data_IF_375417854278
#
_entry.id   IF_375417854278
#
_cell.length_a   1.000
_cell.length_b   1.000
_cell.length_c   1.000
_cell.angle_alpha   90.00
_cell.angle_beta   90.00
_cell.angle_gamma   90.00
#
_symmetry.space_group_name_H-M   'P 1'
#
loop_
_entity.id
_entity.type
_entity.pdbx_description
1 polymer ?
#
# COMPACT_ATOMS: atom_id res chain seq x y z
N UNK A 1 -1.41 6.14 30.13
CA UNK A 1 -1.90 5.55 29.37
C UNK A 1 -0.78 5.12 28.33
N UNK A 2 -0.66 3.89 28.03
CA UNK A 2 0.26 2.92 26.38
C UNK A 2 -0.21 3.43 25.53
N UNK A 3 0.60 3.54 24.73
CA UNK A 3 0.41 3.84 22.95
C UNK A 3 -0.46 3.23 22.04
N UNK A 4 -0.72 1.52 22.52
CA UNK A 4 -1.81 0.21 22.61
C UNK A 4 -2.56 0.48 22.99
N UNK A 5 -3.33 1.46 24.13
CA UNK A 5 -4.32 1.67 24.95
C UNK A 5 -5.25 2.61 23.84
N UNK A 6 -4.56 3.84 23.61
CA UNK A 6 -4.75 5.07 23.14
C UNK A 6 -5.28 4.30 21.34
N UNK A 7 -4.60 3.43 21.06
CA UNK A 7 -4.39 3.02 19.33
C UNK A 7 -5.80 1.97 19.39
N UNK A 8 -6.47 0.85 21.12
CA UNK A 8 -7.24 0.42 20.46
C UNK A 8 -8.79 1.18 20.90
N UNK A 9 -8.74 1.99 21.51
CA UNK A 9 -9.71 2.96 21.76
C UNK A 9 -10.23 3.84 20.86
N UNK A 10 -9.25 4.42 19.85
CA UNK A 10 -9.43 4.70 19.00
C UNK A 10 -10.05 4.18 17.41
N UNK A 11 -9.62 2.94 17.44
CA UNK A 11 -10.00 1.66 16.92
C UNK A 11 -11.73 0.98 17.18
N UNK A 12 -11.53 0.74 18.73
CA UNK A 12 -13.02 0.83 18.94
C UNK A 12 -14.32 2.31 18.42
N UNK A 13 -14.13 3.25 19.05
CA UNK A 13 -14.80 4.67 18.25
C UNK A 13 -14.84 4.81 16.76
N UNK A 14 -13.99 4.33 16.78
CA UNK A 14 -14.23 4.16 14.76
C UNK A 14 -15.13 2.73 14.36
N UNK A 15 -15.31 2.02 15.28
CA UNK A 15 -16.47 0.94 14.92
C UNK A 15 -17.95 1.58 15.23
N UNK A 16 -17.69 2.01 16.97
CA UNK A 16 -18.63 2.82 17.16
C UNK A 16 -19.24 3.64 16.31
N UNK A 17 -18.78 4.53 15.84
CA UNK A 17 -18.67 6.04 14.87
C UNK A 17 -19.39 5.02 13.55
N UNK A 18 -18.85 4.25 13.09
CA UNK A 18 -18.97 3.98 11.35
C UNK A 18 -20.76 3.03 11.94
N UNK A 19 -20.67 2.29 12.56
CA UNK A 19 -21.67 1.22 13.16
C UNK A 19 -22.96 2.06 13.20
N UNK A 20 -22.76 2.99 14.35
CA UNK A 20 -24.37 3.87 14.42
C UNK A 20 -24.66 4.92 13.40
N UNK A 21 -23.44 5.09 12.20
CA UNK A 21 -24.05 5.44 11.13
C UNK A 21 -24.49 4.88 9.87
N UNK A 22 -24.08 3.61 10.12
CA UNK A 22 -25.06 2.60 9.52
C UNK A 22 -26.08 1.93 9.68
N UNK A 23 -26.37 1.72 11.11
CA UNK A 23 -27.62 0.89 11.77
C UNK A 23 -28.52 1.95 11.43
N UNK A 24 -28.40 3.19 11.02
CA UNK A 24 -29.89 4.08 10.85
C UNK A 24 -30.07 3.77 9.15
N UNK A 25 -29.49 3.44 8.24
CA UNK A 25 -30.01 2.85 7.32
C UNK A 25 -30.66 0.84 7.17
N UNK A 26 -29.63 -0.22 7.67
CA UNK A 26 -29.92 -1.50 7.47
C UNK A 26 -30.52 -1.64 9.16
N UNK A 27 -30.32 -1.13 10.19
CA UNK A 27 -31.03 -1.50 10.97
C UNK A 27 -29.86 -2.38 12.32
N UNK A 28 -30.07 -2.20 13.20
CA UNK A 28 -29.37 -2.48 14.36
C UNK A 28 -28.53 -3.89 14.25
N UNK A 29 -29.55 -4.73 13.87
CA UNK A 29 -29.35 -6.19 14.13
C UNK A 29 -28.00 -6.53 12.80
N UNK A 30 -28.48 -5.97 12.01
CA UNK A 30 -27.33 -6.70 10.31
C UNK A 30 -26.17 -6.05 11.05
N UNK A 31 -26.36 -4.12 11.42
CA UNK A 31 -25.34 -3.58 11.72
C UNK A 31 -24.11 -4.25 12.64
N UNK A 32 -24.93 -4.70 13.62
CA UNK A 32 -23.78 -5.61 14.37
C UNK A 32 -23.25 -6.51 13.89
N UNK A 33 -23.74 -7.58 12.81
CA UNK A 33 -23.30 -8.47 12.48
C UNK A 33 -22.33 -8.31 11.54
N UNK A 34 -22.78 -7.54 10.69
CA UNK A 34 -21.68 -6.68 9.48
C UNK A 34 -20.44 -5.95 10.74
N UNK A 35 -20.06 -5.02 11.72
CA UNK A 35 -19.37 -4.64 12.36
C UNK A 35 -17.92 -5.98 13.35
N UNK A 36 -18.66 -6.76 13.44
CA UNK A 36 -18.10 -8.19 14.24
C UNK A 36 -17.70 -8.76 13.23
N UNK A 37 -18.20 -9.43 11.83
CA UNK A 37 -17.23 -9.97 10.99
C UNK A 37 -16.00 -8.92 10.21
N UNK A 38 -16.42 -7.49 10.50
CA UNK A 38 -15.34 -6.70 10.10
C UNK A 38 -13.92 -6.32 11.40
N UNK A 39 -14.70 -6.74 12.38
CA UNK A 39 -13.96 -6.78 13.56
C UNK A 39 -12.82 -8.19 13.86
N UNK A 40 -13.51 -9.44 13.23
CA UNK A 40 -12.69 -10.65 13.10
C UNK A 40 -11.93 -10.52 12.57
N UNK A 41 -11.89 -10.15 11.02
CA UNK A 41 -10.85 -10.05 10.09
C UNK A 41 -9.38 -9.11 10.37
N UNK A 42 -9.88 -7.91 11.30
CA UNK A 42 -9.05 -7.16 11.87
C UNK A 42 -8.05 -8.11 12.91
N UNK A 43 -8.61 -8.82 13.78
CA UNK A 43 -8.31 -9.89 14.65
C UNK A 43 -7.29 -11.16 14.23
N UNK A 44 -7.59 -11.64 12.90
CA UNK A 44 -7.09 -12.51 12.16
C UNK A 44 -5.50 -12.06 12.14
N UNK A 45 -5.06 -10.59 11.97
CA UNK A 45 -4.27 -10.34 11.60
C UNK A 45 -2.92 -11.13 12.50
N UNK A 46 -3.52 -10.79 13.84
CA UNK A 46 -2.76 -11.71 15.27
C UNK A 46 -2.20 -13.26 14.96
N UNK A 47 -3.44 -13.71 14.13
CA UNK A 47 -3.18 -15.01 14.01
C UNK A 47 -2.16 -15.67 12.56
N UNK A 48 -1.90 -14.64 12.09
CA UNK A 48 -1.19 -14.72 10.41
C UNK A 48 0.74 -15.25 10.81
N UNK A 49 1.28 -15.03 12.49
CA UNK A 49 2.00 -15.24 12.92
C UNK A 49 2.49 -16.69 12.92
N UNK A 50 1.22 -17.35 13.40
CA UNK A 50 0.74 -18.73 13.98
C UNK A 50 0.99 -19.77 12.79
N UNK A 51 0.48 -19.05 11.31
CA UNK A 51 0.43 -19.87 10.15
C UNK A 51 1.71 -20.34 9.34
N UNK A 52 2.24 -22.11 9.66
CA UNK A 52 3.23 -22.67 8.67
C UNK A 52 3.33 -22.62 7.13
N UNK A 53 2.16 -22.64 6.80
CA UNK A 53 1.86 -22.79 4.92
C UNK A 53 1.55 -21.64 4.63
N UNK A 54 2.80 -20.86 3.94
CA UNK A 54 2.69 -19.72 3.02
C UNK A 54 1.74 -19.31 2.42
N UNK A 55 0.80 -20.32 1.47
CA UNK A 55 -0.13 -20.03 0.91
C UNK A 55 -1.00 -19.41 2.05
N UNK A 56 -1.38 -20.45 3.01
CA UNK A 56 -2.55 -19.55 4.11
C UNK A 56 -1.75 -18.14 4.70
N UNK A 57 -0.81 -18.14 4.77
CA UNK A 57 -0.09 -16.86 5.46
C UNK A 57 -0.87 -15.66 4.26
N UNK A 58 -0.49 -15.89 2.66
CA UNK A 58 -0.71 -15.22 1.78
C UNK A 58 -2.32 -14.92 1.81
N UNK A 59 -3.20 -16.16 1.78
CA UNK A 59 -4.50 -15.73 1.75
C UNK A 59 -5.19 -14.79 2.63
N UNK A 60 -4.76 -14.80 4.18
CA UNK A 60 -4.98 -14.58 5.43
C UNK A 60 -4.36 -13.23 5.07
N UNK A 61 -3.41 -12.34 4.75
CA UNK A 61 -2.93 -11.33 4.88
C UNK A 61 -3.50 -10.84 3.99
N UNK A 62 -4.07 -11.21 2.18
CA UNK A 62 -4.46 -10.63 1.40
C UNK A 62 -5.85 -10.01 2.17
N UNK A 63 -6.66 -10.93 2.45
CA UNK A 63 -8.08 -10.81 3.12
C UNK A 63 -8.23 -9.72 4.19
N UNK A 64 -7.34 -9.68 5.01
CA UNK A 64 -6.60 -8.53 5.97
C UNK A 64 -6.48 -7.03 5.33
N UNK A 65 -5.72 -7.29 4.35
CA UNK A 65 -5.17 -5.65 3.69
C UNK A 65 -6.89 -5.47 2.81
N UNK A 66 -7.45 -6.35 2.07
CA UNK A 66 -8.70 -6.04 1.40
C UNK A 66 -9.76 -5.40 2.50
N UNK A 67 -9.85 -6.02 3.34
CA UNK A 67 -11.01 -5.71 4.59
C UNK A 67 -10.60 -4.27 5.00
N UNK A 68 -9.03 -4.28 5.42
CA UNK A 68 -8.90 -2.51 5.87
C UNK A 68 -8.85 -1.83 5.02
N UNK A 69 -8.83 -2.07 3.47
CA UNK A 69 -9.33 -1.04 2.41
C UNK A 69 -10.39 -0.93 2.45
N UNK A 70 -11.08 -1.72 1.94
CA UNK A 70 -13.16 -1.71 2.21
C UNK A 70 -13.45 -0.53 3.54
N UNK A 71 -12.86 -1.16 4.95
CA UNK A 71 -12.80 -0.17 5.96
C UNK A 71 -12.30 1.52 5.98
N UNK A 72 -11.14 1.25 5.33
CA UNK A 72 -11.03 3.09 5.06
C UNK A 72 -11.68 3.39 4.49
N UNK A 73 -11.93 3.17 3.24
CA UNK A 73 -13.38 3.78 2.20
C UNK A 73 -14.54 4.12 2.60
N UNK A 74 -14.82 2.93 2.84
CA UNK A 74 -15.84 3.28 4.08
C UNK A 74 -16.34 4.04 5.38
N UNK A 75 -15.16 4.77 6.04
CA UNK A 75 -15.16 5.28 6.87
C UNK A 75 -14.78 7.03 5.92
N UNK A 76 -14.06 6.92 5.06
CA UNK A 76 -13.96 7.85 4.35
C UNK A 76 -15.31 8.35 3.58
N UNK A 77 -16.47 7.88 3.07
CA UNK A 77 -17.37 8.14 2.86
C UNK A 77 -18.67 8.05 3.61
N UNK A 78 -18.53 7.65 4.85
CA UNK A 78 -19.47 7.91 5.71
C UNK A 78 -19.14 9.71 6.52
N UNK A 79 -17.77 9.93 6.65
CA UNK A 79 -17.49 11.15 6.94
C UNK A 79 -17.81 12.15 5.57
N UNK A 80 -17.27 11.81 4.55
CA UNK A 80 -18.04 12.90 3.44
C UNK A 80 -19.66 12.81 3.36
N UNK A 81 -20.10 11.91 3.08
CA UNK A 81 -21.62 12.29 3.73
C UNK A 81 -22.18 13.01 5.03
N UNK A 82 -21.35 12.36 6.45
CA UNK A 82 -22.02 13.12 7.27
C UNK A 82 -21.40 15.13 7.41
N UNK A 83 -20.60 14.84 6.65
CA UNK A 83 -19.98 16.31 6.10
C UNK A 83 -20.95 17.44 4.99
N UNK A 84 -21.55 16.47 4.34
CA UNK A 84 -22.04 17.03 3.23
C UNK A 84 -23.86 17.46 3.77
N UNK A 85 -24.56 15.71 4.35
CA UNK A 85 -25.57 15.66 4.58
C UNK A 85 -26.40 15.93 5.82
N UNK A 86 -25.26 16.08 6.62
CA UNK A 86 -25.25 16.99 8.29
C UNK A 86 -25.83 18.39 8.36
N UNK A 87 -25.46 19.37 7.77
CA UNK A 87 -25.59 21.04 7.72
C UNK A 87 -26.70 20.91 6.58
N UNK A 88 -26.68 20.10 5.27
CA UNK A 88 -28.20 20.27 4.72
C UNK A 88 -29.50 19.59 5.19
N UNK A 89 -29.30 18.70 6.09
CA UNK A 89 -30.77 18.57 7.15
C UNK A 89 -31.26 19.45 7.51
N UNK A 90 -31.08 20.97 7.93
CA UNK A 90 -31.36 22.28 8.61
C UNK A 90 -31.85 22.74 6.92
N UNK A 91 -31.97 22.48 6.00
CA UNK A 91 -32.37 23.34 4.75
C UNK A 91 -33.56 22.29 3.87
N UNK A 92 -32.97 20.90 3.63
CA UNK A 92 -33.40 20.21 2.60
C UNK A 92 -33.18 18.95 3.94
N UNK A 93 -34.65 18.32 4.62
CA UNK A 93 -34.54 17.28 5.47
C UNK A 93 -34.89 15.82 4.63
N UNK A 94 -35.44 16.34 3.38
CA UNK A 94 -36.12 14.86 2.66
C UNK A 94 -34.55 14.18 1.65
N UNK A 95 -33.67 15.22 1.74
CA UNK A 95 -32.47 14.82 1.27
C UNK A 95 -31.67 14.31 1.87
N UNK A 96 -31.46 14.82 2.89
CA UNK A 96 -30.52 14.15 4.06
C UNK A 96 -31.48 12.88 4.64
N UNK A 97 -32.89 12.58 4.83
CA UNK A 97 -33.78 11.72 4.92
C UNK A 97 -33.17 10.80 4.54
N UNK A 98 -33.13 10.51 3.24
CA UNK A 98 -32.34 9.73 1.73
C UNK A 98 -30.82 9.17 2.08
N UNK A 99 -29.91 9.81 2.41
CA UNK A 99 -28.64 10.02 2.73
C UNK A 99 -28.27 9.10 3.98
N UNK A 100 -29.09 9.61 4.98
CA UNK A 100 -29.05 8.74 6.32
C UNK A 100 -29.54 7.69 6.58
N UNK A 101 -30.57 7.43 5.14
CA UNK A 101 -31.63 5.75 5.58
C UNK A 101 -31.12 4.88 4.59
N UNK A 102 -31.65 3.77 3.91
CA UNK A 102 -31.19 3.15 3.72
C UNK A 102 -30.56 2.65 2.38
N UNK A 103 -31.53 3.69 1.58
CA UNK A 103 -30.56 3.68 -0.18
C UNK A 103 -29.34 4.38 0.13
N UNK A 104 -28.92 5.69 1.28
CA UNK A 104 -27.42 6.57 1.13
C UNK A 104 -26.88 5.18 1.84
N UNK A 105 -27.56 4.59 2.33
CA UNK A 105 -26.54 3.31 3.21
C UNK A 105 -25.87 2.31 2.73
N UNK A 106 -26.71 1.45 1.52
CA UNK A 106 -26.61 0.98 0.64
C UNK A 106 -25.42 1.42 -0.78
N UNK A 107 -25.57 2.88 -0.83
CA UNK A 107 -25.02 3.41 -1.92
C UNK A 107 -23.43 3.49 -1.15
N UNK A 108 -23.45 4.11 0.00
CA UNK A 108 -21.90 3.87 0.54
C UNK A 108 -21.60 2.18 0.98
N UNK A 109 -22.25 1.28 1.33
CA UNK A 109 -21.01 -0.09 1.18
C UNK A 109 -21.17 -0.41 -0.60
N UNK A 110 -21.71 0.04 -1.21
CA UNK A 110 -21.78 -0.42 -2.96
C UNK A 110 -20.31 0.69 -3.38
N UNK A 111 -20.24 1.59 -3.13
CA UNK A 111 -18.97 2.58 -2.99
C UNK A 111 -18.23 2.23 -2.88
N UNK A 112 -17.92 1.60 -1.60
CA UNK A 112 -16.55 1.38 -0.69
C UNK A 112 -16.00 0.61 -1.72
N UNK A 113 -17.12 -0.97 -2.05
CA UNK A 113 -16.83 -1.96 -2.49
C UNK A 113 -16.29 -2.00 -3.78
N UNK A 114 -17.13 -1.00 -4.84
CA UNK A 114 -16.71 -0.60 -6.08
C UNK A 114 -14.98 0.09 -5.99
N UNK A 115 -14.85 0.96 -4.73
CA UNK A 115 -13.35 1.85 -4.69
C UNK A 115 -12.63 0.95 -4.13
N UNK A 116 -12.52 -0.16 -3.14
CA UNK A 116 -11.67 -1.34 -3.21
C UNK A 116 -11.57 -1.88 -4.05
N UNK A 117 -12.37 -2.34 -4.92
CA UNK A 117 -12.50 -3.06 -6.21
C UNK A 117 -11.05 -2.01 -7.38
N UNK A 118 -11.66 -0.84 -7.61
CA UNK A 118 -11.16 0.25 -8.54
C UNK A 118 -9.14 0.20 -7.82
N UNK A 119 -9.13 0.15 -6.36
CA UNK A 119 -7.91 0.56 -5.80
C UNK A 119 -7.23 -0.82 -6.11
N UNK A 120 -7.37 -1.97 -6.02
CA UNK A 120 -6.23 -3.34 -5.91
C UNK A 120 -6.14 -3.24 -7.57
N UNK A 121 -7.46 -2.70 -8.57
CA UNK A 121 -7.32 -3.07 -10.10
C UNK A 121 -5.80 -1.41 -10.52
N UNK A 122 -6.07 -0.40 -9.82
CA UNK A 122 -4.88 0.57 -9.60
C UNK A 122 -3.67 0.25 -9.20
N UNK A 123 -3.22 -0.70 -7.95
CA UNK A 123 -2.20 -0.91 -7.51
C UNK A 123 -1.68 -2.07 -8.48
N UNK A 124 -2.46 -3.53 -8.71
CA UNK A 124 -2.06 -4.31 -9.72
C UNK A 124 -1.26 -4.01 -11.22
N UNK A 125 -1.46 -2.70 -11.79
CA UNK A 125 -0.99 -2.18 -12.81
C UNK A 125 0.87 -1.32 -12.91
N UNK A 126 0.94 -1.01 -11.42
CA UNK A 126 2.33 -1.35 -10.83
C UNK A 126 3.04 0.05 -11.28
N UNK A 127 4.23 0.35 -11.16
CA UNK A 127 4.65 1.64 -11.74
C UNK A 127 4.89 2.38 -12.50
N UNK A 128 3.89 3.22 -12.54
CA UNK A 128 4.20 4.31 -13.39
C UNK A 128 5.36 5.27 -13.83
N UNK A 129 5.54 5.51 -15.19
CA UNK A 129 7.12 6.42 -15.64
C UNK A 129 6.54 7.60 -15.45
N UNK A 130 7.40 8.26 -14.40
CA UNK A 130 7.17 9.58 -14.55
C UNK A 130 8.80 10.56 -15.13
N UNK A 131 8.89 11.26 -16.66
CA UNK A 131 9.82 11.77 -16.94
C UNK A 131 10.22 12.94 -16.14
N UNK A 132 11.02 13.71 -15.32
CA UNK A 132 11.42 14.79 -15.27
C UNK A 132 12.83 15.34 -16.13
N UNK A 133 12.74 16.35 -16.62
CA UNK A 133 13.88 17.01 -17.26
C UNK A 133 14.62 17.91 -16.17
N UNK A 134 15.98 17.69 -15.53
CA UNK A 134 16.24 18.32 -14.59
C UNK A 134 17.23 19.57 -14.96
N UNK A 135 17.22 20.93 -15.52
CA UNK A 135 18.23 21.42 -16.02
C UNK A 135 19.65 21.72 -15.13
N UNK A 136 20.65 21.79 -15.59
CA UNK A 136 21.75 21.35 -15.04
C UNK A 136 23.00 22.42 -15.83
N UNK A 137 22.89 23.76 -15.01
CA UNK A 137 24.04 25.25 -15.25
C UNK A 137 25.41 24.28 -15.45
N UNK A 138 25.92 25.11 -16.61
CA UNK A 138 27.41 24.24 -17.10
C UNK A 138 27.17 22.63 -16.96
N UNK A 139 26.07 21.91 -17.42
CA UNK A 139 26.38 20.55 -17.63
C UNK A 139 27.70 20.40 -18.33
N UNK A 140 28.52 19.08 -18.75
CA UNK A 140 29.90 18.90 -19.27
C UNK A 140 28.85 18.32 -20.38
N UNK A 141 29.54 18.29 -21.46
CA UNK A 141 28.51 18.10 -23.16
C UNK A 141 28.48 16.88 -23.00
N UNK A 142 29.59 15.66 -22.03
CA UNK A 142 30.04 14.62 -22.51
C UNK A 142 28.39 13.78 -21.12
N UNK A 143 27.68 14.69 -20.79
CA UNK A 143 26.79 14.17 -20.05
C UNK A 143 25.21 15.04 -20.55
N UNK A 144 25.17 15.17 -21.71
CA UNK A 144 24.06 15.33 -22.17
C UNK A 144 23.09 14.63 -22.80
N UNK A 145 21.64 14.18 -22.33
CA UNK A 145 21.20 13.38 -22.59
C UNK A 145 21.31 12.26 -21.96
N UNK A 146 22.08 12.43 -20.28
CA UNK A 146 22.46 11.39 -19.41
C UNK A 146 20.82 11.27 -18.61
N UNK A 147 20.51 9.91 -18.81
CA UNK A 147 19.93 9.61 -18.19
C UNK A 147 19.47 8.63 -16.36
N UNK A 148 19.01 9.07 -16.00
CA UNK A 148 18.69 8.15 -14.48
C UNK A 148 17.36 8.11 -14.51
N UNK A 149 17.73 6.30 -13.98
CA UNK A 149 16.36 6.01 -13.86
C UNK A 149 16.31 5.36 -12.03
N UNK A 150 15.42 6.17 -11.28
CA UNK A 150 15.48 6.30 -9.87
C UNK A 150 13.83 5.33 -9.88
N UNK A 151 14.25 4.21 -8.51
CA UNK A 151 13.28 3.45 -8.10
C UNK A 151 13.21 3.69 -6.45
N UNK A 152 12.53 3.46 -6.13
CA UNK A 152 12.01 4.10 -4.75
C UNK A 152 10.92 3.15 -4.37
N UNK A 153 10.61 2.88 -3.00
CA UNK A 153 9.30 2.72 -2.27
C UNK A 153 8.77 1.45 -2.69
N UNK A 154 9.83 0.06 -3.17
CA UNK A 154 9.54 -1.15 -3.93
C UNK A 154 8.60 -1.92 -2.77
N UNK A 155 8.63 -1.92 -1.41
CA UNK A 155 8.47 -2.56 -0.31
C UNK A 155 8.51 -4.24 -0.87
N UNK A 156 9.40 -4.90 -1.40
CA UNK A 156 9.70 -6.20 -1.52
C UNK A 156 9.48 -6.94 -0.37
N UNK A 157 8.33 -7.33 0.01
CA UNK A 157 8.27 -8.62 1.31
C UNK A 157 7.98 -10.00 0.69
N UNK A 158 7.75 -10.55 2.08
CA UNK A 158 7.32 -12.19 1.58
C UNK A 158 5.91 -12.71 0.60
N UNK A 159 5.21 -11.66 0.93
CA UNK A 159 3.96 -11.53 -0.02
C UNK A 159 4.10 -10.93 -1.34
N UNK A 160 5.32 -10.40 -1.35
CA UNK A 160 5.26 -9.70 -2.92
C UNK A 160 5.56 -10.92 -3.90
N UNK A 161 4.72 -10.87 -4.94
CA UNK A 161 4.74 -11.70 -6.29
C UNK A 161 5.97 -11.40 -7.24
N UNK A 162 6.88 -12.26 -7.21
CA UNK A 162 8.47 -12.23 -8.18
C UNK A 162 8.02 -11.50 -9.37
N UNK A 163 6.61 -12.03 -10.13
CA UNK A 163 6.73 -11.44 -11.46
C UNK A 163 6.53 -9.58 -11.18
N UNK A 164 6.25 -9.29 -10.08
CA UNK A 164 6.05 -7.57 -9.99
C UNK A 164 7.48 -7.12 -9.67
N UNK A 165 8.24 -7.60 -9.12
CA UNK A 165 9.69 -6.75 -9.60
C UNK A 165 10.33 -7.39 -10.74
N UNK A 166 10.25 -8.38 -11.25
CA UNK A 166 10.46 -8.90 -12.87
C UNK A 166 9.88 -7.56 -13.80
N UNK A 167 8.02 -7.26 -14.06
CA UNK A 167 7.90 -5.80 -14.44
C UNK A 167 8.64 -4.80 -14.25
N UNK A 168 8.96 -4.22 -12.91
CA UNK A 168 9.67 -3.11 -12.66
C UNK A 168 11.01 -3.38 -13.11
N UNK A 169 11.56 -4.19 -13.20
CA UNK A 169 13.17 -4.92 -13.90
C UNK A 169 12.69 -4.05 -15.40
N UNK A 170 11.96 -4.88 -16.46
CA UNK A 170 11.68 -5.01 -17.63
C UNK A 170 11.38 -3.44 -18.04
N UNK A 171 10.71 -2.91 -17.63
CA UNK A 171 10.06 -1.33 -17.22
C UNK A 171 10.77 -0.67 -17.05
N UNK A 172 11.88 -0.45 -16.80
CA UNK A 172 13.36 -0.14 -16.14
C UNK A 172 14.20 0.18 -17.66
N UNK A 173 14.73 -1.11 -17.35
CA UNK A 173 15.51 -1.68 -18.56
C UNK A 173 14.69 -1.19 -20.02
N UNK A 174 13.58 -1.41 -20.42
CA UNK A 174 12.72 -0.65 -21.82
C UNK A 174 13.33 0.93 -21.80
N UNK A 175 13.24 1.70 -20.62
CA UNK A 175 13.35 3.25 -21.01
C UNK A 175 15.23 3.30 -21.37
N UNK A 176 16.18 2.46 -21.34
CA UNK A 176 17.18 2.31 -21.25
C UNK A 176 18.20 3.22 -21.08
N UNK A 177 17.96 3.51 -19.18
CA UNK A 177 18.94 4.48 -18.99
C UNK A 177 19.99 4.49 -18.47
N UNK A 178 20.92 5.28 -18.54
CA UNK A 178 22.31 5.52 -18.58
C UNK A 178 23.08 4.63 -17.30
N UNK A 179 22.20 4.65 -15.96
CA UNK A 179 22.64 4.50 -14.85
C UNK A 179 21.11 4.43 -13.92
N UNK A 180 21.08 3.48 -13.16
CA UNK A 180 19.97 2.64 -12.02
C UNK A 180 19.71 3.37 -10.53
N UNK A 181 19.20 4.32 -9.94
CA UNK A 181 19.25 5.07 -8.74
C UNK A 181 18.46 3.98 -7.83
N UNK A 182 18.84 3.08 -6.93
CA UNK A 182 17.43 2.81 -6.17
C UNK A 182 17.69 3.22 -4.56
N UNK A 183 16.87 3.97 -4.46
CA UNK A 183 16.70 5.31 -3.20
C UNK A 183 15.72 4.72 -2.05
N UNK A 184 16.28 3.94 -1.69
CA UNK A 184 15.41 3.23 -0.38
C UNK A 184 13.86 3.12 -0.56
N UNK A 185 13.44 1.57 0.66
CA UNK A 185 12.40 1.81 1.04
C UNK A 185 12.18 0.76 -0.32
N UNK A 186 13.25 -0.15 -0.66
CA UNK A 186 12.58 -1.59 -1.74
C UNK A 186 12.54 -2.46 -0.96
N UNK A 187 13.20 -2.76 0.11
CA UNK A 187 12.78 -3.87 1.35
C UNK A 187 12.04 -3.68 2.21
N UNK A 188 10.96 -4.90 2.42
CA UNK A 188 9.79 -4.50 4.06
C UNK A 188 9.91 -6.45 4.63
N UNK A 189 10.16 -6.44 6.06
CA UNK A 189 10.14 -7.58 6.20
C UNK A 189 11.94 -8.23 6.39
N UNK A 190 12.35 -9.32 6.73
CA UNK A 190 13.33 -9.79 6.96
C UNK A 190 13.76 -10.17 5.69
N UNK A 191 15.20 -10.34 5.05
CA UNK A 191 15.42 -10.63 3.55
C UNK A 191 15.39 -11.77 3.33
N UNK A 192 15.45 -12.64 4.75
CA UNK A 192 15.26 -14.70 4.22
C UNK A 192 14.16 -14.84 3.64
N UNK A 193 13.18 -13.72 3.82
CA UNK A 193 11.42 -13.66 3.07
C UNK A 193 11.64 -13.30 1.58
N UNK A 194 12.37 -12.72 1.60
CA UNK A 194 12.23 -11.65 -0.26
C UNK A 194 13.73 -12.20 -0.95
N UNK A 195 14.19 -12.79 -0.58
CA UNK A 195 15.63 -13.54 -1.24
C UNK A 195 15.96 -13.65 -2.96
N UNK A 196 14.43 -14.49 -3.17
CA UNK A 196 14.37 -15.06 -4.42
C UNK A 196 13.41 -14.09 -5.30
N UNK A 197 12.58 -13.31 -4.50
CA UNK A 197 11.96 -12.25 -4.95
C UNK A 197 12.43 -10.88 -5.56
N UNK A 198 14.04 -10.90 -5.16
CA UNK A 198 14.85 -9.72 -5.67
C UNK A 198 15.86 -9.89 -6.62
N UNK A 199 15.87 -11.14 -6.67
CA UNK A 199 16.91 -11.97 -8.30
C UNK A 199 16.62 -10.94 -9.37
N UNK A 200 15.97 -10.78 -9.74
CA UNK A 200 15.49 -10.38 -11.10
C UNK A 200 16.43 -9.03 -11.13
N UNK A 201 16.48 -8.04 -9.68
CA UNK A 201 17.28 -6.57 -9.61
C UNK A 201 18.24 -6.58 -9.98
N UNK A 202 19.48 -8.12 -10.50
CA UNK A 202 20.56 -8.12 -10.68
C UNK A 202 20.67 -7.53 -12.04
N UNK A 203 19.79 -7.97 -12.76
CA UNK A 203 19.99 -7.56 -14.25
C UNK A 203 20.43 -5.82 -14.68
N UNK A 204 19.53 -5.11 -13.44
CA UNK A 204 20.02 -3.60 -12.96
C UNK A 204 21.14 -3.59 -13.47
N UNK A 205 22.51 -4.05 -12.56
CA UNK A 205 23.81 -3.73 -12.68
C UNK A 205 24.01 -4.64 -14.22
N UNK A 206 23.70 -5.68 -15.15
CA UNK A 206 24.46 -6.27 -16.11
C UNK A 206 23.79 -5.28 -17.38
N UNK A 207 22.61 -4.97 -17.17
CA UNK A 207 21.92 -4.13 -18.61
C UNK A 207 22.41 -2.91 -18.58
N UNK A 208 22.80 -2.32 -17.88
CA UNK A 208 22.55 -0.58 -17.71
C UNK A 208 24.31 -0.14 -17.82
N UNK A 209 24.68 0.92 -18.49
CA UNK A 209 25.98 1.25 -19.10
C UNK A 209 26.89 1.43 -17.80
N UNK A 210 26.48 2.24 -16.64
CA UNK A 210 27.24 2.61 -15.61
C UNK A 210 26.58 1.94 -14.57
N UNK A 211 25.57 0.97 -14.33
CA UNK A 211 25.55 0.03 -13.49
C UNK A 211 24.55 0.36 -12.94
N UNK A 212 23.92 -0.02 -11.70
CA UNK A 212 23.13 0.14 -10.38
C UNK A 212 23.57 1.03 -8.67
N UNK A 213 22.85 1.27 -8.14
CA UNK A 213 23.44 2.04 -7.17
C UNK A 213 22.36 1.95 -6.29
N UNK A 214 22.46 1.68 -4.76
CA UNK A 214 21.92 1.43 -4.00
C UNK A 214 22.21 2.49 -2.57
N UNK A 215 21.04 3.02 -1.95
CA UNK A 215 20.87 3.81 -0.55
C UNK A 215 19.84 2.78 0.40
N UNK A 216 20.12 2.61 1.72
CA UNK A 216 18.65 2.22 1.92
C UNK A 216 17.90 3.39 2.42
N UNK A 217 16.60 3.04 3.02
CA UNK A 217 15.31 3.71 3.66
C UNK A 217 15.30 3.12 4.95
N UNK A 218 13.98 3.77 5.69
CA UNK A 218 14.26 3.11 6.76
C UNK A 218 13.45 1.84 7.26
N UNK A 219 12.70 1.35 5.85
CA UNK A 219 12.17 -0.06 6.45
C UNK A 219 13.38 -0.91 6.39
N UNK A 220 14.66 -1.12 5.48
CA UNK A 220 15.72 -1.77 5.86
C UNK A 220 15.91 -1.85 6.98
N UNK A 221 16.22 -0.19 8.00
CA UNK A 221 16.95 -0.47 8.90
C UNK A 221 15.94 -0.81 10.60
N UNK A 222 14.27 -1.05 10.26
CA UNK A 222 13.20 -1.66 10.97
C UNK A 222 13.76 -3.14 10.58
N UNK A 223 14.27 -3.33 9.69
CA UNK A 223 14.06 -4.97 9.41
C UNK A 223 15.82 -5.51 9.03
N UNK A 224 16.67 -5.06 9.89
CA UNK A 224 18.33 -5.39 9.80
C UNK A 224 19.00 -4.42 8.66
N UNK A 225 19.03 -3.39 8.46
CA UNK A 225 19.88 -2.81 7.62
C UNK A 225 21.13 -3.51 7.37
N UNK A 226 22.28 -3.82 7.78
CA UNK A 226 22.72 -4.57 7.74
C UNK A 226 23.10 -5.64 6.41
N UNK A 227 21.97 -6.89 6.94
CA UNK A 227 21.68 -7.62 6.21
C UNK A 227 21.10 -7.34 4.94
N UNK A 228 20.26 -6.26 4.51
CA UNK A 228 20.01 -5.54 3.78
C UNK A 228 20.66 -5.09 2.76
N UNK A 229 21.76 -4.38 3.24
CA UNK A 229 22.78 -4.27 2.47
C UNK A 229 23.88 -4.95 2.04
N UNK A 230 24.08 -6.30 2.75
CA UNK A 230 24.77 -7.36 1.72
C UNK A 230 23.98 -7.94 1.04
N UNK A 231 22.72 -7.83 1.43
CA UNK A 231 21.69 -8.66 0.22
C UNK A 231 21.68 -7.71 -1.53
N UNK A 232 21.83 -6.59 -1.10
CA UNK A 232 22.28 -5.61 -2.33
C UNK A 232 23.37 -5.55 -2.89
N UNK A 233 24.26 -5.39 -2.22
CA UNK A 233 25.72 -5.77 -2.75
C UNK A 233 25.85 -7.26 -3.55
N UNK A 234 25.13 -8.01 -2.63
CA UNK A 234 25.45 -9.82 -3.84
C UNK A 234 24.64 -9.80 -5.19
N UNK A 235 23.98 -8.50 -5.02
CA UNK A 235 22.86 -8.78 -6.25
C UNK A 235 23.71 -7.54 -7.48
N UNK A 236 24.85 -7.49 -7.26
CA UNK A 236 26.00 -6.43 -7.66
C UNK A 236 25.83 -4.62 -7.42
N UNK A 237 24.82 -4.50 -7.01
CA UNK A 237 24.95 -3.53 -6.81
C UNK A 237 25.56 -2.38 -6.15
N UNK A 238 26.00 -1.34 -6.67
CA UNK A 238 26.96 -0.20 -5.49
C UNK A 238 26.30 0.47 -4.32
N UNK A 239 26.08 -0.05 -3.55
CA UNK A 239 25.54 0.63 -2.00
C UNK A 239 26.98 1.55 -1.80
N UNK A 240 25.82 2.88 -1.28
CA UNK A 240 26.22 4.03 -1.17
C UNK A 240 25.93 4.34 0.41
N UNK A 241 26.46 4.24 1.60
CA UNK A 241 26.63 4.58 2.73
C UNK A 241 27.08 6.28 3.17
#
# INVERSE_FOLDING_TARGET
MGRQSVFLLGVLGFFIYVGTRIASGIGTLPTVVLMLLLFAGIGGYRSIHGLKKKWAKQVLLTAVHLEMAFLSFLLAFVLIRDLVFFPLSYWKPEVSAIAFGWEGTLALLVLSALALVLGVLIARAGPRIVRVQIPIKNLPSEFEGFSIAQISDLHVSGSTAPSFVERVVEKTLALKPSMVALTGDIGDGHIEESRDTLKPLSRLKTETTFGSFYVTGNHEFYWNGPSWIEAFASLGMKTLL
#
